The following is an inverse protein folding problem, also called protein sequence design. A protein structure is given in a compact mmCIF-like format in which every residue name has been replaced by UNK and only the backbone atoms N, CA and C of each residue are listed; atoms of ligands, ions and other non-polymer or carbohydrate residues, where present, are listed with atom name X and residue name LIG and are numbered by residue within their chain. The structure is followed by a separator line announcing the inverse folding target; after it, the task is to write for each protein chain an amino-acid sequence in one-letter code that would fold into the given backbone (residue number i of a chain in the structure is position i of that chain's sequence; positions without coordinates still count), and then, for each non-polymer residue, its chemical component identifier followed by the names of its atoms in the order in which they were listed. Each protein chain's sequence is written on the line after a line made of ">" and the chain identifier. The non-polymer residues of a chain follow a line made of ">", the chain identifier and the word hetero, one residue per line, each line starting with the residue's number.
data_IF_977145955071
#
_entry.id   IF_977145955071
#
_cell.length_a   1.000
_cell.length_b   1.000
_cell.length_c   1.000
_cell.angle_alpha   90.00
_cell.angle_beta   90.00
_cell.angle_gamma   90.00
#
_symmetry.space_group_name_H-M   'P 1'
#
loop_
_entity.id
_entity.type
_entity.pdbx_description
1 polymer ?
#
# COMPACT_ATOMS: atom_id res chain seq x y z
N UNK A 1 -43.17 -33.50 -11.06
CA UNK A 1 -44.02 -33.69 -10.31
C UNK A 1 -42.85 -33.80 -9.38
N UNK A 2 -42.79 -33.26 -7.91
CA UNK A 2 -41.31 -33.24 -7.03
C UNK A 2 -40.77 -35.07 -6.56
N UNK A 3 -39.81 -34.32 -6.13
CA UNK A 3 -39.24 -36.21 -5.60
C UNK A 3 -38.22 -35.68 -4.03
N UNK A 4 -38.72 -36.77 -3.17
CA UNK A 4 -37.87 -36.30 -2.04
C UNK A 4 -37.08 -37.66 -1.55
N UNK A 5 -36.06 -37.61 -1.31
CA UNK A 5 -35.12 -39.05 -1.01
C UNK A 5 -34.72 -38.76 0.80
N UNK A 6 -35.47 -39.18 1.89
CA UNK A 6 -35.37 -39.61 3.06
C UNK A 6 -34.07 -39.16 3.47
N UNK A 7 -34.13 -38.88 4.86
CA UNK A 7 -32.51 -38.93 5.44
C UNK A 7 -31.91 -39.96 5.26
N UNK A 8 -32.34 -41.33 5.83
CA UNK A 8 -32.15 -42.81 5.69
C UNK A 8 -32.06 -43.32 4.43
N UNK A 9 -32.87 -42.99 3.55
CA UNK A 9 -32.69 -43.58 2.04
C UNK A 9 -31.20 -43.53 1.47
N UNK A 10 -30.98 -44.42 0.37
CA UNK A 10 -29.85 -44.69 -0.08
C UNK A 10 -30.18 -44.85 -1.23
N UNK A 11 -29.40 -44.10 -2.64
CA UNK A 11 -29.51 -44.09 -3.63
C UNK A 11 -28.17 -44.81 -4.56
N UNK A 12 -28.36 -45.98 -4.50
CA UNK A 12 -26.65 -46.41 -5.27
C UNK A 12 -26.73 -47.01 -6.63
N UNK A 13 -25.65 -46.18 -7.68
CA UNK A 13 -25.53 -46.45 -9.22
C UNK A 13 -24.25 -47.20 -8.49
N UNK A 14 -23.99 -48.71 -8.41
CA UNK A 14 -22.87 -49.48 -8.25
C UNK A 14 -22.13 -49.46 -9.48
N UNK A 15 -23.23 -49.16 -10.80
CA UNK A 15 -22.30 -48.99 -12.16
C UNK A 15 -23.00 -48.05 -12.57
N UNK A 16 -22.35 -46.91 -13.39
CA UNK A 16 -22.63 -46.00 -14.15
C UNK A 16 -22.72 -44.74 -13.54
N UNK A 17 -24.24 -43.40 -13.57
CA UNK A 17 -24.39 -42.57 -13.42
C UNK A 17 -25.80 -42.56 -12.60
N UNK A 18 -26.04 -41.81 -10.99
CA UNK A 18 -26.95 -41.72 -11.04
C UNK A 18 -27.68 -40.29 -11.19
N UNK A 19 -29.14 -40.46 -11.39
CA UNK A 19 -29.69 -38.71 -11.95
C UNK A 19 -31.05 -38.70 -11.40
N UNK A 20 -31.07 -37.97 -10.14
CA UNK A 20 -32.44 -37.27 -10.13
C UNK A 20 -32.96 -36.36 -10.74
N UNK A 21 -34.27 -36.50 -11.42
CA UNK A 21 -35.12 -35.55 -11.87
C UNK A 21 -36.56 -35.60 -11.02
N UNK A 22 -36.73 -33.76 -10.98
CA UNK A 22 -37.67 -33.69 -10.61
C UNK A 22 -38.51 -32.44 -11.05
N UNK A 23 -39.60 -31.98 -10.31
CA UNK A 23 -40.33 -30.21 -10.47
C UNK A 23 -39.61 -29.72 -9.39
N UNK A 24 -39.48 -30.18 -7.94
CA UNK A 24 -38.60 -30.43 -7.06
C UNK A 24 -38.21 -31.08 -6.33
N UNK A 25 -36.86 -31.21 -5.99
CA UNK A 25 -35.52 -32.14 -5.14
C UNK A 25 -35.83 -31.88 -3.78
N UNK A 26 -35.86 -32.43 -2.63
CA UNK A 26 -35.79 -32.31 -1.62
C UNK A 26 -34.48 -33.83 -1.34
N UNK A 27 -33.23 -33.52 -1.46
CA UNK A 27 -32.45 -34.61 -1.08
C UNK A 27 -31.97 -34.89 0.60
N UNK A 28 -32.55 -35.43 1.35
CA UNK A 28 -32.15 -35.59 2.54
C UNK A 28 -30.41 -36.88 3.16
N UNK A 29 -30.91 -37.77 1.99
CA UNK A 29 -30.25 -39.30 2.23
C UNK A 29 -28.39 -39.62 1.28
N UNK A 30 -28.74 -40.75 1.23
CA UNK A 30 -27.48 -40.57 0.31
C UNK A 30 -27.75 -40.64 -0.78
N UNK A 31 -26.69 -40.30 -1.82
CA UNK A 31 -26.82 -40.91 -3.23
C UNK A 31 -25.90 -40.87 -3.62
N UNK A 32 -24.73 -41.92 -4.14
CA UNK A 32 -23.77 -42.64 -4.70
C UNK A 32 -23.90 -43.28 -6.06
N UNK A 33 -22.79 -42.48 -7.13
CA UNK A 33 -22.68 -42.90 -8.42
C UNK A 33 -21.27 -43.28 -8.11
N UNK A 34 -20.77 -44.19 -9.19
CA UNK A 34 -19.38 -44.93 -9.55
C UNK A 34 -19.33 -43.54 -10.67
N UNK A 35 -19.83 -43.47 -11.72
CA UNK A 35 -19.55 -42.43 -12.66
C UNK A 35 -20.67 -40.88 -11.75
N UNK A 36 -21.19 -40.02 -12.83
CA UNK A 36 -22.22 -39.09 -12.56
C UNK A 36 -23.09 -39.05 -11.39
N UNK A 37 -22.49 -38.31 -10.53
CA UNK A 37 -24.19 -38.07 -9.92
C UNK A 37 -24.68 -36.69 -10.47
N UNK A 38 -25.91 -36.62 -10.54
CA UNK A 38 -26.95 -35.51 -11.09
C UNK A 38 -28.11 -35.43 -10.34
N UNK A 39 -28.45 -33.77 -9.88
CA UNK A 39 -29.45 -33.73 -9.45
C UNK A 39 -29.96 -32.63 -10.29
N UNK A 40 -31.21 -32.52 -11.08
CA UNK A 40 -31.80 -31.88 -11.76
C UNK A 40 -33.41 -31.09 -11.63
N UNK A 41 -33.72 -30.02 -11.36
CA UNK A 41 -35.43 -29.80 -10.88
C UNK A 41 -35.13 -28.27 -11.02
N UNK A 42 -36.39 -28.10 -11.11
CA UNK A 42 -36.48 -26.33 -10.56
C UNK A 42 -36.08 -25.62 -9.73
N UNK A 43 -36.58 -26.29 -7.80
CA UNK A 43 -36.34 -25.76 -6.46
C UNK A 43 -35.35 -27.46 -6.37
N UNK A 44 -33.96 -27.25 -5.94
CA UNK A 44 -33.22 -28.37 -5.41
C UNK A 44 -32.42 -28.07 -4.19
N UNK A 45 -33.23 -28.92 -3.19
CA UNK A 45 -32.30 -28.48 -1.39
C UNK A 45 -32.00 -29.88 -1.39
N UNK A 46 -30.86 -29.87 -0.67
CA UNK A 46 -29.70 -30.56 -0.75
C UNK A 46 -29.17 -30.95 1.03
N UNK A 47 -29.84 -31.35 2.27
CA UNK A 47 -29.14 -31.86 3.39
C UNK A 47 -28.62 -33.06 3.38
N UNK A 48 -28.32 -33.89 2.55
CA UNK A 48 -27.83 -35.12 2.13
C UNK A 48 -26.58 -34.98 2.16
N UNK A 49 -25.92 -36.50 1.72
CA UNK A 49 -24.76 -36.17 0.94
C UNK A 49 -24.97 -37.12 -0.10
N UNK A 50 -24.33 -36.14 -1.45
CA UNK A 50 -24.25 -36.80 -3.19
C UNK A 50 -22.98 -36.77 -3.52
N UNK A 51 -22.20 -38.34 -3.75
CA UNK A 51 -21.36 -38.37 -3.94
C UNK A 51 -20.43 -39.20 -5.20
N UNK A 52 -20.22 -38.60 -6.12
CA UNK A 52 -19.68 -39.37 -7.36
C UNK A 52 -18.29 -40.13 -7.07
N UNK A 53 -17.87 -41.43 -7.16
CA UNK A 53 -16.72 -42.06 -6.48
C UNK A 53 -15.57 -41.54 -7.99
N UNK A 54 -15.55 -41.50 -8.97
CA UNK A 54 -15.05 -41.38 -9.96
C UNK A 54 -15.33 -40.67 -11.42
N UNK A 55 -16.72 -39.97 -11.00
CA UNK A 55 -16.72 -38.81 -11.96
C UNK A 55 -17.21 -37.24 -11.15
N UNK A 56 -18.13 -36.51 -11.90
CA UNK A 56 -18.72 -35.48 -11.40
C UNK A 56 -19.52 -35.42 -10.44
N UNK A 57 -20.03 -34.55 -9.34
CA UNK A 57 -21.52 -34.11 -9.08
C UNK A 57 -21.73 -32.90 -10.08
N UNK A 58 -23.22 -33.20 -10.30
CA UNK A 58 -23.51 -32.06 -10.84
C UNK A 58 -24.89 -31.70 -10.42
N UNK A 59 -25.04 -30.15 -10.54
CA UNK A 59 -26.68 -29.87 -9.76
C UNK A 59 -27.00 -29.10 -11.18
N UNK A 60 -28.44 -28.73 -11.43
CA UNK A 60 -29.08 -27.97 -12.57
C UNK A 60 -30.62 -28.06 -11.72
N UNK A 61 -30.24 -26.39 -11.22
CA UNK A 61 -31.50 -25.97 -10.13
C UNK A 61 -31.90 -24.69 -11.39
N UNK A 62 -33.17 -24.99 -12.69
CA UNK A 62 -33.58 -23.90 -12.98
C UNK A 62 -34.33 -22.55 -12.13
N UNK A 63 -34.40 -22.91 -11.14
CA UNK A 63 -34.87 -21.72 -10.00
C UNK A 63 -33.83 -21.47 -8.77
N UNK A 64 -34.39 -22.28 -7.70
CA UNK A 64 -33.25 -22.30 -7.11
C UNK A 64 -32.40 -23.19 -6.40
N UNK A 65 -31.20 -23.09 -5.83
CA UNK A 65 -30.33 -24.30 -5.35
C UNK A 65 -30.03 -23.78 -3.41
N UNK A 66 -30.43 -24.92 -2.82
CA UNK A 66 -29.72 -24.60 -1.66
C UNK A 66 -29.09 -26.16 -1.64
N UNK A 67 -27.89 -25.85 -0.90
CA UNK A 67 -26.96 -27.08 -0.24
C UNK A 67 -27.10 -26.30 1.20
N UNK A 68 -27.67 -26.50 2.20
CA UNK A 68 -27.79 -26.91 4.10
C UNK A 68 -26.72 -27.13 4.00
N UNK A 69 -25.96 -26.72 5.88
CA UNK A 69 -24.94 -26.87 6.97
C UNK A 69 -24.64 -28.45 6.76
N UNK A 70 -25.41 -29.41 6.47
CA UNK A 70 -25.27 -30.44 6.79
C UNK A 70 -25.40 -31.05 4.93
N UNK A 71 -25.68 -30.67 3.68
CA UNK A 71 -25.24 -30.96 2.49
C UNK A 71 -24.00 -30.79 2.24
N UNK A 72 -23.65 -32.70 1.73
CA UNK A 72 -22.58 -32.49 1.14
C UNK A 72 -22.52 -32.91 -0.32
N UNK A 73 -21.63 -32.17 -1.17
CA UNK A 73 -21.39 -32.52 -2.96
C UNK A 73 -20.30 -32.91 -2.62
N UNK A 74 -19.86 -34.56 -3.44
CA UNK A 74 -18.58 -34.68 -3.50
C UNK A 74 -18.37 -35.24 -5.01
N UNK A 75 -17.93 -34.12 -5.47
CA UNK A 75 -17.36 -35.47 -7.12
C UNK A 75 -16.03 -35.70 -7.04
N UNK A 76 -15.59 -36.95 -7.30
CA UNK A 76 -14.14 -37.56 -7.68
C UNK A 76 -13.37 -36.54 -8.84
N UNK A 77 -13.87 -35.88 -9.63
CA UNK A 77 -13.48 -34.90 -10.66
C UNK A 77 -14.02 -33.57 -10.34
N UNK A 78 -14.98 -33.71 -10.40
CA UNK A 78 -16.03 -31.93 -10.63
C UNK A 78 -16.85 -31.83 -9.74
N UNK A 79 -17.25 -30.60 -9.25
CA UNK A 79 -18.37 -30.35 -8.34
C UNK A 79 -19.33 -29.16 -9.45
N UNK A 80 -20.16 -29.13 -10.34
CA UNK A 80 -20.20 -28.10 -10.90
C UNK A 80 -22.41 -27.82 -10.99
N UNK A 81 -22.47 -26.90 -9.48
CA UNK A 81 -23.89 -26.17 -9.85
C UNK A 81 -24.21 -24.77 -10.31
N UNK A 82 -25.16 -25.06 -11.55
CA UNK A 82 -25.73 -23.94 -11.60
C UNK A 82 -27.21 -23.45 -11.57
N UNK A 83 -27.46 -22.40 -11.29
CA UNK A 83 -28.86 -22.22 -10.64
C UNK A 83 -29.25 -20.64 -11.38
N UNK A 84 -30.96 -20.49 -10.68
CA UNK A 84 -30.88 -18.65 -11.02
C UNK A 84 -30.45 -17.59 -9.47
N UNK A 85 -30.38 -19.08 -8.68
CA UNK A 85 -29.94 -18.21 -7.37
C UNK A 85 -29.71 -19.35 -6.35
N UNK A 86 -27.85 -19.25 -6.07
CA UNK A 86 -27.64 -20.69 -5.43
C UNK A 86 -27.20 -20.55 -3.96
N UNK A 87 -27.66 -21.01 -2.38
CA UNK A 87 -27.25 -20.87 -1.25
C UNK A 87 -26.33 -22.08 -0.69
N UNK A 88 -25.03 -21.78 -0.76
CA UNK A 88 -24.05 -22.74 -0.21
C UNK A 88 -23.88 -22.54 0.98
N UNK A 89 -24.56 -23.71 2.49
CA UNK A 89 -23.62 -23.46 3.27
C UNK A 89 -23.24 -24.85 3.80
N UNK A 90 -23.52 -25.99 3.18
CA UNK A 90 -22.93 -26.96 3.39
C UNK A 90 -21.52 -27.31 2.64
N UNK A 91 -20.89 -28.04 2.19
CA UNK A 91 -19.42 -28.90 1.47
C UNK A 91 -20.19 -29.33 0.22
N UNK A 92 -19.20 -28.33 -0.61
CA UNK A 92 -18.76 -28.60 -1.58
C UNK A 92 -17.23 -29.40 -2.54
N UNK A 93 -17.36 -30.19 -2.88
CA UNK A 93 -15.89 -30.82 -2.98
C UNK A 93 -15.67 -31.40 -4.39
N UNK A 94 -14.51 -30.90 -4.94
CA UNK A 94 -13.93 -31.91 -6.10
C UNK A 94 -12.81 -32.23 -5.58
N UNK A 95 -12.53 -33.64 -5.67
CA UNK A 95 -11.03 -34.03 -4.94
C UNK A 95 -10.49 -33.50 -6.10
N UNK A 96 -9.99 -33.97 -7.34
CA UNK A 96 -9.27 -33.65 -8.25
C UNK A 96 -9.45 -32.93 -9.75
N UNK A 97 -10.53 -31.99 -9.10
CA UNK A 97 -10.90 -30.91 -10.26
C UNK A 97 -11.52 -29.48 -9.65
N UNK A 98 -12.39 -29.15 -10.87
CA UNK A 98 -12.78 -27.59 -10.73
C UNK A 98 -14.21 -27.94 -9.26
N UNK A 99 -14.30 -26.95 -8.61
CA UNK A 99 -15.72 -26.75 -7.75
C UNK A 99 -15.97 -25.31 -8.21
N UNK A 100 -17.03 -25.87 -9.09
CA UNK A 100 -17.92 -24.52 -9.60
C UNK A 100 -19.02 -24.44 -9.05
N UNK A 101 -19.57 -22.92 -8.57
CA UNK A 101 -21.30 -22.39 -8.52
C UNK A 101 -21.92 -21.27 -8.99
N UNK A 102 -22.25 -21.02 -10.01
CA UNK A 102 -22.71 -20.46 -11.00
C UNK A 102 -24.37 -20.13 -10.89
N UNK A 103 -24.26 -18.45 -10.08
CA UNK A 103 -25.97 -18.20 -10.48
C UNK A 103 -26.11 -17.19 -11.57
N UNK A 104 -27.16 -17.36 -12.18
CA UNK A 104 -27.56 -15.85 -13.09
C UNK A 104 -28.17 -14.91 -12.21
N UNK A 105 -28.85 -14.88 -10.97
CA UNK A 105 -28.61 -14.15 -10.25
C UNK A 105 -27.81 -13.61 -8.91
N UNK A 106 -28.02 -14.47 -8.25
CA UNK A 106 -27.08 -14.24 -6.50
C UNK A 106 -26.34 -15.98 -6.47
N UNK A 107 -25.80 -15.42 -5.96
CA UNK A 107 -24.35 -16.81 -5.63
C UNK A 107 -24.32 -16.12 -3.71
N UNK A 108 -24.73 -17.12 -2.89
CA UNK A 108 -23.86 -16.71 -1.62
C UNK A 108 -23.31 -18.26 -0.89
N UNK A 109 -21.95 -17.73 -0.60
CA UNK A 109 -21.50 -18.68 0.20
C UNK A 109 -21.26 -18.66 1.50
N UNK A 110 -21.85 -19.91 2.37
CA UNK A 110 -21.70 -19.72 3.96
C UNK A 110 -20.48 -21.13 4.30
N UNK A 111 -20.60 -21.86 3.28
CA UNK A 111 -19.65 -23.54 3.77
C UNK A 111 -18.75 -23.11 3.23
N UNK A 112 -18.14 -24.47 3.18
CA UNK A 112 -16.90 -24.65 2.38
C UNK A 112 -16.93 -24.99 1.00
N UNK A 113 -16.37 -24.32 0.38
CA UNK A 113 -15.84 -24.99 -1.18
C UNK A 113 -14.54 -25.08 -1.77
N UNK A 114 -14.30 -26.32 -2.13
CA UNK A 114 -12.87 -26.79 -2.60
C UNK A 114 -12.69 -27.72 -3.73
N UNK A 115 -11.81 -27.04 -4.28
CA UNK A 115 -11.19 -28.52 -5.62
C UNK A 115 -10.13 -27.87 -6.32
N UNK A 116 -9.38 -28.49 -7.55
CA UNK A 116 -8.37 -27.99 -7.87
C UNK A 116 -8.29 -26.35 -8.26
N UNK A 117 -9.47 -26.09 -8.68
CA UNK A 117 -10.12 -24.96 -8.98
C UNK A 117 -11.47 -24.98 -8.74
N UNK A 118 -11.21 -23.59 -8.20
CA UNK A 118 -12.43 -22.96 -8.17
C UNK A 118 -13.26 -21.75 -8.29
N UNK A 119 -14.40 -22.12 -8.92
CA UNK A 119 -15.05 -21.08 -9.13
C UNK A 119 -16.62 -20.58 -8.97
N UNK A 120 -16.45 -19.09 -9.09
CA UNK A 120 -18.13 -19.10 -8.03
C UNK A 120 -18.46 -17.55 -9.06
N UNK A 121 -19.50 -17.99 -9.30
CA UNK A 121 -20.26 -16.69 -9.91
C UNK A 121 -21.87 -16.27 -9.75
N UNK A 122 -21.71 -15.41 -9.28
CA UNK A 122 -23.40 -14.27 -9.20
C UNK A 122 -23.49 -13.11 -9.71
N UNK A 123 -24.04 -13.44 -10.81
CA UNK A 123 -23.85 -12.49 -12.10
C UNK A 123 -24.00 -11.22 -11.78
N UNK A 124 -25.62 -11.22 -10.64
CA UNK A 124 -25.64 -9.66 -10.46
C UNK A 124 -25.29 -9.52 -9.05
N UNK A 125 -25.23 -10.59 -7.94
CA UNK A 125 -23.60 -10.44 -6.59
C UNK A 125 -23.56 -11.86 -6.20
N UNK A 126 -22.44 -11.52 -5.81
CA UNK A 126 -21.54 -12.91 -5.25
C UNK A 126 -21.50 -12.60 -3.96
N UNK A 127 -21.70 -12.86 -2.68
CA UNK A 127 -21.06 -13.40 -1.14
C UNK A 127 -20.74 -14.20 -0.59
N UNK A 128 -19.53 -13.88 -0.26
CA UNK A 128 -18.50 -15.27 0.45
C UNK A 128 -18.98 -14.64 2.14
N UNK A 129 -19.78 -15.23 2.71
CA UNK A 129 -20.29 -14.72 4.21
C UNK A 129 -18.81 -15.26 5.19
N UNK A 130 -19.03 -14.34 6.36
CA UNK A 130 -18.20 -14.38 7.09
C UNK A 130 -18.09 -16.18 7.81
N UNK A 131 -17.29 -16.38 7.57
CA UNK A 131 -16.81 -17.62 8.25
C UNK A 131 -16.52 -18.65 6.77
N UNK A 132 -17.23 -18.94 5.94
CA UNK A 132 -17.16 -19.49 4.53
C UNK A 132 -15.94 -19.75 4.20
N UNK A 133 -15.18 -20.93 3.51
CA UNK A 133 -13.68 -20.77 2.82
C UNK A 133 -13.96 -21.30 1.15
N UNK A 134 -13.13 -21.00 0.77
CA UNK A 134 -12.90 -20.96 -0.60
C UNK A 134 -11.26 -21.52 -0.82
N UNK A 135 -11.16 -22.47 -1.33
CA UNK A 135 -10.12 -23.21 -1.58
C UNK A 135 -9.63 -23.89 -2.76
N UNK A 136 -9.19 -23.87 -3.52
CA UNK A 136 -8.42 -24.06 -4.76
C UNK A 136 -7.24 -24.81 -4.36
N UNK A 137 -6.70 -26.14 -3.80
CA UNK A 137 -5.84 -26.43 -3.25
C UNK A 137 -4.69 -26.10 -4.19
N UNK A 138 -4.67 -26.63 -5.65
CA UNK A 138 -3.55 -26.74 -6.21
C UNK A 138 -3.46 -25.75 -7.68
N UNK A 139 -4.82 -25.58 -8.18
CA UNK A 139 -5.26 -24.14 -9.08
C UNK A 139 -5.58 -22.49 -8.51
N UNK A 140 -6.00 -22.06 -9.33
CA UNK A 140 -6.78 -20.43 -9.28
C UNK A 140 -8.06 -21.07 -8.54
N UNK A 141 -8.44 -19.20 -7.73
CA UNK A 141 -10.33 -19.14 -6.92
C UNK A 141 -10.17 -18.41 -8.22
N UNK A 142 -11.43 -18.00 -8.71
CA UNK A 142 -12.03 -17.32 -9.59
C UNK A 142 -13.24 -17.23 -9.00
N UNK A 143 -13.73 -15.64 -8.44
CA UNK A 143 -14.91 -15.09 -8.11
C UNK A 143 -15.17 -14.16 -9.00
N UNK A 144 -16.18 -14.27 -9.60
CA UNK A 144 -17.19 -13.29 -10.12
C UNK A 144 -18.58 -12.53 -10.01
N UNK A 145 -18.96 -11.59 -10.00
CA UNK A 145 -20.20 -10.95 -10.17
C UNK A 145 -20.54 -9.28 -10.47
N UNK A 146 -21.25 -8.75 -10.47
CA UNK A 146 -21.83 -7.49 -10.77
C UNK A 146 -21.65 -6.83 -9.54
N UNK A 147 -21.48 -7.55 -8.47
CA UNK A 147 -20.87 -6.87 -7.08
C UNK A 147 -20.32 -8.15 -6.35
N UNK A 148 -19.21 -7.93 -5.80
CA UNK A 148 -18.76 -8.97 -4.83
C UNK A 148 -18.30 -8.40 -3.38
N UNK A 149 -19.33 -9.28 -2.37
CA UNK A 149 -18.70 -9.16 -0.66
C UNK A 149 -18.43 -10.02 -0.60
N UNK A 150 -16.97 -10.08 -0.63
CA UNK A 150 -15.37 -11.36 0.28
C UNK A 150 -15.63 -10.73 1.87
N UNK A 151 -15.98 -11.74 2.25
CA UNK A 151 -15.95 -11.29 3.97
C UNK A 151 -15.37 -12.57 4.75
N UNK A 152 -15.24 -13.96 3.99
CA UNK A 152 -14.91 -15.31 4.47
C UNK A 152 -13.31 -15.25 3.92
N UNK A 153 -12.87 -16.62 3.68
CA UNK A 153 -11.70 -16.70 3.84
C UNK A 153 -11.03 -17.77 2.11
N UNK A 154 -10.68 -16.99 1.40
CA UNK A 154 -10.30 -17.25 -0.44
C UNK A 154 -9.00 -18.01 0.00
N UNK A 155 -8.27 -18.93 -0.67
CA UNK A 155 -7.21 -19.42 -0.92
C UNK A 155 -6.64 -20.03 -1.91
N UNK A 156 -5.77 -19.82 -2.77
CA UNK A 156 -5.36 -20.16 -4.14
C UNK A 156 -3.74 -20.35 -3.50
N UNK A 157 -3.49 -21.68 -4.53
CA UNK A 157 -2.71 -22.12 -4.56
C UNK A 157 -1.93 -21.35 -5.67
N UNK A 158 -2.42 -20.89 -7.08
CA UNK A 158 -1.86 -20.34 -7.77
C UNK A 158 -2.71 -18.92 -7.60
N UNK A 159 -3.85 -18.45 -8.92
CA UNK A 159 -4.08 -17.11 -8.72
C UNK A 159 -5.68 -17.00 -7.49
N UNK A 160 -5.82 -16.18 -7.17
CA UNK A 160 -6.99 -15.44 -6.53
C UNK A 160 -7.47 -14.27 -6.75
N UNK A 161 -8.64 -14.58 -7.90
CA UNK A 161 -8.93 -13.39 -8.83
C UNK A 161 -10.09 -12.97 -8.55
N UNK A 162 -10.99 -11.57 -8.16
CA UNK A 162 -11.96 -11.47 -8.01
C UNK A 162 -12.38 -10.18 -8.87
N UNK A 163 -13.33 -10.24 -9.86
CA UNK A 163 -13.67 -9.54 -11.11
C UNK A 163 -15.38 -9.43 -11.13
N UNK A 164 -15.28 -8.11 -11.15
CA UNK A 164 -16.40 -7.44 -10.84
C UNK A 164 -16.59 -5.77 -11.16
N UNK A 165 -17.92 -5.42 -10.63
CA UNK A 165 -18.20 -3.74 -10.86
C UNK A 165 -18.16 -3.30 -9.69
N UNK A 166 -18.79 -3.62 -8.51
CA UNK A 166 -18.52 -3.11 -7.22
C UNK A 166 -17.72 -4.66 -6.78
N UNK A 167 -16.30 -4.39 -5.73
CA UNK A 167 -15.88 -5.04 -5.25
C UNK A 167 -15.78 -5.07 -3.51
N UNK A 168 -16.51 -5.38 -2.22
CA UNK A 168 -15.94 -4.96 -0.91
C UNK A 168 -14.84 -6.56 -0.60
N UNK A 169 -13.86 -6.00 0.57
CA UNK A 169 -13.31 -7.18 0.81
C UNK A 169 -13.37 -6.58 1.64
N UNK A 170 -13.77 -7.68 3.22
CA UNK A 170 -13.50 -7.66 4.79
C UNK A 170 -13.49 -9.24 5.55
N UNK A 171 -12.56 -10.02 4.34
CA UNK A 171 -12.08 -10.93 4.36
C UNK A 171 -10.79 -11.30 4.19
N UNK A 172 -10.03 -12.54 3.79
CA UNK A 172 -9.41 -12.60 3.40
C UNK A 172 -8.93 -13.65 2.09
N UNK A 173 -8.20 -12.72 1.27
CA UNK A 173 -7.43 -13.46 0.03
C UNK A 173 -6.52 -13.71 -0.15
N UNK A 174 -6.07 -14.88 -0.26
CA UNK A 174 -4.55 -15.42 -0.34
C UNK A 174 -4.21 -16.26 -1.20
N UNK A 175 -2.59 -15.93 -2.12
CA UNK A 175 -2.27 -16.83 -3.12
C UNK A 175 -1.32 -17.20 -2.47
N UNK A 176 -0.98 -18.76 -2.63
CA UNK A 176 0.28 -19.22 -1.56
C UNK A 176 1.34 -18.97 -2.69
N UNK A 177 1.35 -19.08 -4.00
CA UNK A 177 2.76 -19.16 -4.96
C UNK A 177 1.97 -18.39 -6.28
N UNK A 178 1.10 -17.65 -6.32
CA UNK A 178 0.76 -16.81 -7.33
C UNK A 178 0.21 -15.41 -6.64
N UNK A 179 -0.36 -15.12 -7.89
CA UNK A 179 -0.50 -13.46 -7.18
C UNK A 179 -2.53 -13.23 -7.20
N UNK A 180 -2.53 -12.55 -6.22
CA UNK A 180 -3.74 -11.66 -5.64
C UNK A 180 -4.31 -10.38 -6.86
N UNK A 181 -5.34 -10.87 -7.87
CA UNK A 181 -5.85 -10.05 -8.38
C UNK A 181 -7.46 -9.45 -7.92
N UNK A 182 -7.41 -8.21 -8.07
CA UNK A 182 -8.81 -7.31 -8.09
C UNK A 182 -8.74 -6.50 -9.47
N UNK A 183 -10.21 -6.41 -10.19
CA UNK A 183 -10.86 -5.97 -11.03
C UNK A 183 -12.10 -5.66 -10.76
N UNK A 184 -12.34 -4.25 -10.14
CA UNK A 184 -13.55 -3.77 -10.35
C UNK A 184 -13.66 -2.95 -10.48
N UNK A 185 -15.11 -2.94 -12.33
CA UNK A 185 -14.80 -2.01 -13.14
C UNK A 185 -15.56 -0.83 -12.42
N UNK A 186 -15.72 -0.45 -11.51
CA UNK A 186 -16.41 0.42 -10.51
C UNK A 186 -15.53 1.11 -8.84
N UNK A 187 -16.08 0.28 -8.40
CA UNK A 187 -15.32 0.53 -6.83
C UNK A 187 -14.74 -0.81 -6.48
N UNK A 188 -13.60 -0.40 -5.76
CA UNK A 188 -12.68 -1.43 -5.30
C UNK A 188 -13.03 -0.35 -3.11
N UNK A 189 -13.15 -1.41 -2.52
CA UNK A 189 -13.56 -1.06 -1.16
C UNK A 189 -12.55 -2.46 -0.52
N UNK A 190 -11.59 -1.92 0.23
CA UNK A 190 -11.02 -3.00 1.00
C UNK A 190 -10.84 -2.13 2.59
N UNK A 191 -11.92 -3.30 3.32
CA UNK A 191 -12.21 -2.14 4.56
C UNK A 191 -11.04 -2.70 5.28
N UNK A 192 -10.99 -2.34 6.89
CA UNK A 192 -10.11 -2.55 7.83
C UNK A 192 -9.56 -3.86 8.13
N UNK A 193 -10.60 -4.42 8.05
CA UNK A 193 -10.16 -5.85 8.44
C UNK A 193 -9.88 -7.08 7.08
N UNK A 194 -9.91 -6.46 5.71
CA UNK A 194 -9.78 -6.77 5.15
C UNK A 194 -8.05 -7.37 4.29
N UNK A 195 -8.09 -8.13 3.89
CA UNK A 195 -6.76 -8.72 3.78
C UNK A 195 -6.14 -8.91 2.12
N UNK A 196 -5.31 -8.81 1.98
CA UNK A 196 -5.16 -9.17 0.56
C UNK A 196 -3.64 -9.70 0.39
N UNK A 197 -3.40 -10.85 0.13
CA UNK A 197 -2.13 -11.33 0.24
C UNK A 197 -1.54 -12.27 -1.12
N UNK A 198 -1.02 -11.92 -2.11
CA UNK A 198 -0.31 -12.70 -2.65
C UNK A 198 1.11 -12.97 -2.79
N UNK A 199 1.72 -14.02 -2.89
CA UNK A 199 3.12 -14.70 -2.92
C UNK A 199 3.98 -14.02 -3.65
N UNK A 200 3.86 -13.50 -5.67
CA UNK A 200 4.02 -12.67 -6.19
C UNK A 200 3.94 -11.81 -6.34
N UNK A 201 2.66 -11.20 -6.88
CA UNK A 201 1.93 -9.76 -7.18
C UNK A 201 0.31 -9.74 -6.53
N UNK A 202 0.43 -8.52 -5.76
CA UNK A 202 -1.46 -8.30 -5.68
C UNK A 202 -1.37 -6.68 -7.03
N UNK A 203 -2.30 -7.21 -7.54
CA UNK A 203 -2.68 -6.25 -9.00
C UNK A 203 -4.23 -5.88 -8.17
N UNK A 204 -4.69 -4.37 -8.51
CA UNK A 204 -5.72 -3.83 -8.00
C UNK A 204 -6.05 -2.74 -9.12
N UNK A 205 -6.99 -3.02 -9.93
CA UNK A 205 -7.65 -1.77 -10.58
C UNK A 205 -8.95 -1.40 -10.70
N UNK A 206 -9.22 -0.49 -10.52
CA UNK A 206 -10.83 -0.25 -10.05
C UNK A 206 -10.76 1.46 -10.48
N UNK A 207 -12.21 1.78 -10.69
CA UNK A 207 -12.62 3.88 -11.03
C UNK A 207 -12.16 4.46 -9.97
N UNK A 208 -12.27 3.60 -8.65
CA UNK A 208 -12.10 4.53 -7.49
C UNK A 208 -11.57 3.48 -6.50
N UNK A 209 -11.19 3.32 -5.88
CA UNK A 209 -10.27 2.32 -4.81
C UNK A 209 -10.40 3.12 -3.30
N UNK A 210 -10.49 2.28 -2.07
CA UNK A 210 -10.36 3.01 -1.08
C UNK A 210 -9.50 1.63 -0.68
N UNK A 211 -8.80 1.55 0.42
CA UNK A 211 -7.83 0.53 1.04
C UNK A 211 -7.39 1.10 2.54
N UNK A 212 -8.48 0.25 3.32
CA UNK A 212 -8.27 -0.02 4.94
C UNK A 212 -7.52 -0.66 5.34
N UNK A 213 -7.21 -1.90 5.07
CA UNK A 213 -6.70 -2.90 5.80
C UNK A 213 -5.53 -3.08 5.21
N UNK A 214 -4.95 -4.31 4.83
CA UNK A 214 -4.08 -5.09 4.58
C UNK A 214 -3.75 -4.81 2.72
N UNK A 215 -2.80 -5.05 2.29
CA UNK A 215 -2.67 -5.60 0.65
C UNK A 215 -0.83 -5.72 0.44
N UNK A 216 -0.83 -7.02 0.83
CA UNK A 216 0.76 -7.32 0.47
C UNK A 216 1.00 -7.87 -0.38
N UNK A 217 2.07 -7.96 -1.35
CA UNK A 217 2.94 -8.65 -2.06
C UNK A 217 3.95 -9.35 -1.38
N UNK A 218 4.10 -10.62 -0.77
CA UNK A 218 5.33 -11.52 -0.24
C UNK A 218 6.69 -10.99 -0.96
N UNK A 219 7.06 -11.21 -2.48
CA UNK A 219 7.94 -11.17 -3.32
C UNK A 219 8.13 -10.03 -4.52
N UNK A 220 6.85 -10.01 -4.79
CA UNK A 220 6.80 -9.02 -5.74
C UNK A 220 6.09 -7.77 -5.40
N UNK A 221 5.05 -6.93 -6.67
CA UNK A 221 4.56 -5.62 -6.55
C UNK A 221 3.14 -5.88 -6.02
N UNK A 222 3.29 -4.68 -4.73
CA UNK A 222 2.00 -4.21 -5.08
C UNK A 222 1.40 -3.06 -5.69
N UNK A 223 1.01 -3.41 -6.61
CA UNK A 223 -0.09 -2.62 -7.15
C UNK A 223 -1.78 -1.88 -7.63
N UNK A 224 -1.90 -0.49 -7.10
CA UNK A 224 -3.12 -0.45 -7.05
C UNK A 224 -3.19 0.98 -8.26
N UNK A 225 -4.28 0.90 -9.49
CA UNK A 225 -4.64 1.54 -10.27
C UNK A 225 -5.76 1.96 -10.88
N UNK A 226 -5.96 3.06 -9.76
CA UNK A 226 -7.49 4.09 -10.03
C UNK A 226 -7.87 4.89 -10.98
N UNK A 227 -8.46 4.81 -11.81
CA UNK A 227 -9.16 5.48 -13.30
C UNK A 227 -9.21 6.85 -12.27
N UNK A 228 -9.77 7.12 -11.60
CA UNK A 228 -10.77 8.45 -10.19
C UNK A 228 -9.31 8.83 -9.52
N UNK A 229 -10.02 8.12 -8.38
CA UNK A 229 -9.47 8.41 -6.92
C UNK A 229 -9.04 7.19 -6.59
N UNK A 230 -7.68 7.00 -5.56
CA UNK A 230 -7.32 6.21 -4.71
C UNK A 230 -7.01 6.94 -3.68
N UNK A 231 -8.04 6.49 -2.62
CA UNK A 231 -7.34 6.51 -1.00
C UNK A 231 -7.07 5.46 -0.44
N UNK A 232 -5.40 5.68 0.28
CA UNK A 232 -5.10 4.78 1.07
C UNK A 232 -4.95 5.43 2.73
N UNK A 233 -6.07 4.54 3.47
CA UNK A 233 -6.90 5.17 4.82
C UNK A 233 -6.00 4.84 5.99
N UNK A 234 -6.47 5.59 6.87
CA UNK A 234 -5.47 5.69 8.03
C UNK A 234 -5.42 4.20 8.49
N UNK A 235 -4.24 4.11 9.02
CA UNK A 235 -3.82 2.63 9.66
C UNK A 235 -3.88 1.66 8.90
N UNK A 236 -3.92 1.86 6.77
CA UNK A 236 -3.63 0.51 6.09
C UNK A 236 -1.92 0.51 6.08
N UNK A 237 -2.39 -1.05 5.53
CA UNK A 237 -0.54 -1.22 4.90
C UNK A 237 -0.83 -1.73 3.68
N UNK A 238 0.21 -1.12 2.63
CA UNK A 238 0.86 -1.27 1.53
C UNK A 238 2.11 -1.99 1.41
N UNK A 239 1.96 -2.83 0.76
CA UNK A 239 3.56 -3.63 0.88
C UNK A 239 4.03 -4.83 -0.16
N UNK A 240 4.85 -4.54 -0.95
CA UNK A 240 5.55 -4.92 -1.58
C UNK A 240 7.39 -5.30 -2.06
N UNK A 241 7.76 -6.14 -2.53
CA UNK A 241 9.34 -5.38 -3.01
C UNK A 241 8.99 -4.24 -4.09
N UNK A 242 7.81 -3.90 -4.83
CA UNK A 242 8.27 -2.77 -5.19
C UNK A 242 6.30 -2.27 -5.22
N UNK A 243 6.42 -0.50 -4.90
CA UNK A 243 4.73 -0.50 -4.72
C UNK A 243 4.49 0.73 -5.90
N UNK A 244 3.59 0.51 -6.32
CA UNK A 244 2.61 1.42 -7.49
C UNK A 244 1.37 1.90 -6.61
N UNK A 245 1.01 3.21 -7.01
CA UNK A 245 -0.38 3.88 -6.27
C UNK A 245 -0.91 5.11 -7.69
N UNK A 246 -1.53 4.34 -8.63
CA UNK A 246 -1.87 5.28 -9.25
C UNK A 246 -3.22 5.80 -9.17
N UNK A 247 -3.45 7.08 -9.54
CA UNK A 247 -4.68 7.29 -9.22
C UNK A 247 -5.18 8.50 -10.49
N UNK A 248 -6.26 8.40 -11.18
CA UNK A 248 -6.43 9.33 -12.25
C UNK A 248 -6.50 10.92 -11.96
N UNK A 249 -7.15 10.98 -10.63
CA UNK A 249 -7.45 12.35 -10.45
C UNK A 249 -6.67 12.35 -9.10
N UNK A 250 -7.03 12.06 -7.97
CA UNK A 250 -6.71 12.34 -6.58
C UNK A 250 -5.67 11.03 -5.50
N UNK A 251 -4.88 10.89 -5.49
CA UNK A 251 -3.49 10.09 -4.75
C UNK A 251 -3.66 10.51 -3.20
N UNK A 252 -4.65 10.25 -2.14
CA UNK A 252 -4.79 10.30 -0.61
C UNK A 252 -3.77 9.36 -0.17
N UNK A 253 -2.72 9.18 0.84
CA UNK A 253 -2.30 8.33 1.63
C UNK A 253 -2.58 8.69 2.61
N UNK A 254 -3.43 8.62 4.19
CA UNK A 254 -3.58 9.08 4.76
C UNK A 254 -2.84 9.32 6.33
N UNK A 255 -3.47 9.96 7.31
CA UNK A 255 -2.36 9.81 8.63
C UNK A 255 -1.98 8.53 9.03
N UNK A 256 -0.72 7.88 9.60
CA UNK A 256 -0.21 6.27 9.82
C UNK A 256 -0.73 4.93 9.02
N UNK A 257 -1.10 5.70 7.59
CA UNK A 257 -0.96 4.69 6.53
C UNK A 257 0.60 4.65 5.94
N UNK A 258 0.79 3.04 6.00
CA UNK A 258 2.22 2.43 5.55
C UNK A 258 2.45 2.26 4.19
N UNK A 259 2.83 2.66 3.03
CA UNK A 259 3.18 2.28 1.74
C UNK A 259 4.73 2.16 1.98
N UNK A 260 5.13 0.57 1.70
CA UNK A 260 6.38 -0.10 2.02
C UNK A 260 6.88 -0.84 0.87
N UNK A 261 7.77 -0.31 0.21
CA UNK A 261 8.35 -1.13 -0.96
C UNK A 261 9.89 -1.65 0.04
N UNK A 262 9.99 -2.90 0.32
CA UNK A 262 10.71 -3.73 0.76
C UNK A 262 11.97 -4.05 0.46
N UNK A 263 11.82 -3.89 -1.19
CA UNK A 263 13.30 -4.18 -1.96
C UNK A 263 13.55 -3.44 -2.79
N UNK A 264 12.91 -2.48 -3.84
CA UNK A 264 12.62 -1.43 -4.79
C UNK A 264 11.86 -0.03 -4.90
N UNK A 265 11.44 -0.01 -5.86
CA UNK A 265 10.77 1.55 -5.28
C UNK A 265 9.35 1.88 -5.32
N UNK A 266 9.06 3.24 -4.77
CA UNK A 266 7.41 3.23 -4.54
C UNK A 266 7.10 4.11 -5.69
N UNK A 267 6.35 4.25 -6.75
CA UNK A 267 5.45 4.80 -7.93
C UNK A 267 4.34 5.58 -6.67
N UNK A 268 4.47 6.84 -7.01
CA UNK A 268 3.13 7.81 -6.71
C UNK A 268 2.47 8.42 -8.14
N UNK A 269 1.17 8.29 -8.58
CA UNK A 269 1.14 8.91 -9.85
C UNK A 269 -0.59 9.55 -9.61
N UNK A 270 -0.63 10.67 -9.52
CA UNK A 270 -2.20 11.39 -9.56
C UNK A 270 -1.74 12.76 -10.17
N UNK A 271 -3.33 13.18 -10.42
CA UNK A 271 -3.08 14.92 -10.61
C UNK A 271 -2.76 15.73 -9.41
N UNK A 272 -3.69 15.15 -8.32
CA UNK A 272 -3.46 15.61 -6.95
C UNK A 272 -2.82 14.65 -5.83
N UNK A 273 -1.94 14.69 -5.34
CA UNK A 273 -1.61 13.49 -4.29
C UNK A 273 -0.96 14.37 -3.15
N UNK A 274 -1.64 13.84 -1.74
CA UNK A 274 -1.35 14.24 -0.85
C UNK A 274 -0.99 13.15 0.08
N UNK A 275 -0.07 13.64 0.72
CA UNK A 275 0.64 12.17 1.73
C UNK A 275 0.97 13.19 3.09
N UNK A 276 -0.27 11.95 4.19
CA UNK A 276 -0.01 12.14 5.60
C UNK A 276 0.33 11.20 6.06
N UNK A 277 0.83 9.93 5.61
CA UNK A 277 1.48 8.57 6.36
C UNK A 277 2.96 8.44 5.75
N UNK A 278 2.78 7.44 6.27
CA UNK A 278 4.45 6.64 5.73
C UNK A 278 4.38 6.11 4.69
N UNK A 279 5.73 6.94 3.73
CA UNK A 279 5.88 5.77 2.37
C UNK A 279 7.38 6.20 2.78
N UNK A 280 7.96 4.29 2.47
CA UNK A 280 8.85 4.01 2.86
C UNK A 280 9.61 3.28 1.27
N UNK A 281 10.97 3.03 0.59
CA UNK A 281 11.61 2.74 -0.09
C UNK A 281 12.81 2.25 -0.03
N UNK A 282 13.16 1.10 -0.51
CA UNK A 282 15.02 0.66 -0.11
C UNK A 282 15.28 1.08 -1.35
N UNK A 283 14.51 1.06 -2.42
CA UNK A 283 14.83 2.05 -4.12
C UNK A 283 14.43 3.21 -3.85
N UNK A 284 14.03 4.36 -4.94
CA UNK A 284 13.57 5.44 -5.13
C UNK A 284 11.96 5.62 -4.75
N UNK A 285 11.80 6.73 -4.62
CA UNK A 285 10.78 7.38 -4.36
C UNK A 285 9.70 8.08 -5.28
N UNK A 286 9.33 7.62 -6.99
CA UNK A 286 8.89 8.39 -8.00
C UNK A 286 7.76 8.90 -7.52
N UNK A 287 7.28 10.58 -7.85
CA UNK A 287 6.55 10.80 -8.30
C UNK A 287 6.38 11.57 -9.47
N UNK A 288 5.18 10.90 -9.43
CA UNK A 288 5.08 11.31 -11.59
C UNK A 288 3.27 11.97 -12.21
N UNK A 289 3.85 13.21 -12.37
CA UNK A 289 2.64 14.27 -12.14
C UNK A 289 2.25 14.66 -11.40
N UNK A 290 1.34 16.05 -11.33
CA UNK A 290 0.75 16.59 -10.63
C UNK A 290 1.25 17.64 -9.50
N UNK A 291 -0.11 18.12 -8.33
CA UNK A 291 0.59 18.69 -7.51
C UNK A 291 1.00 17.73 -6.39
N UNK A 292 1.97 17.65 -5.84
CA UNK A 292 2.78 16.84 -4.41
C UNK A 292 2.60 17.98 -3.26
N UNK A 293 1.85 17.00 -2.51
CA UNK A 293 1.60 17.99 -0.95
C UNK A 293 1.99 16.32 -0.44
N UNK A 294 2.91 16.59 0.49
CA UNK A 294 3.86 15.81 1.82
C UNK A 294 3.49 16.48 3.04
N UNK A 295 2.97 15.78 4.29
CA UNK A 295 2.97 16.38 4.99
C UNK A 295 3.04 15.32 6.37
N UNK A 296 4.25 14.05 6.05
CA UNK A 296 4.89 13.20 6.62
C UNK A 296 5.79 13.05 6.54
N UNK A 297 6.00 11.70 7.10
CA UNK A 297 7.93 11.01 6.49
C UNK A 297 7.98 10.32 5.27
N UNK A 298 8.85 10.68 4.52
CA UNK A 298 9.48 9.52 3.18
C UNK A 298 10.63 9.69 3.47
N UNK A 299 10.81 8.43 3.45
CA UNK A 299 12.61 7.60 4.02
C UNK A 299 12.10 6.52 2.72
N UNK A 300 14.24 6.76 2.25
CA UNK A 300 14.14 6.20 0.97
C UNK A 300 15.67 6.25 0.58
N UNK A 301 16.38 5.20 -0.45
CA UNK A 301 17.70 5.78 -0.76
C UNK A 301 18.26 6.88 -1.55
N UNK A 302 19.39 7.25 -1.79
CA UNK A 302 19.79 8.00 -2.34
C UNK A 302 19.28 8.10 -4.13
N UNK A 303 18.55 9.57 -4.60
CA UNK A 303 18.34 10.05 -5.20
C UNK A 303 16.68 9.75 -5.19
N UNK A 304 16.19 10.08 -4.09
CA UNK A 304 14.79 9.69 -3.13
C UNK A 304 13.82 10.12 -3.56
N UNK A 305 13.93 11.29 -4.30
CA UNK A 305 12.41 12.19 -5.36
C UNK A 305 12.64 12.52 -6.15
N UNK A 306 12.58 11.81 -7.34
CA UNK A 306 12.12 12.94 -8.99
C UNK A 306 10.50 13.03 -9.02
N UNK A 307 10.50 14.47 -9.05
CA UNK A 307 8.90 15.32 -9.32
C UNK A 307 8.97 15.51 -10.65
N UNK A 308 7.95 15.40 -11.12
CA UNK A 308 8.11 15.90 -12.28
C UNK A 308 7.72 17.60 -12.42
N UNK A 309 7.17 18.32 -11.62
CA UNK A 309 6.75 19.21 -11.56
C UNK A 309 6.07 19.62 -9.99
N UNK A 310 6.15 21.21 -9.78
CA UNK A 310 5.72 21.79 -8.36
C UNK A 310 5.88 20.94 -7.18
N UNK A 311 6.95 20.80 -6.29
CA UNK A 311 6.53 20.75 -4.90
C UNK A 311 6.14 21.72 -3.83
N UNK A 312 5.10 21.13 -2.83
CA UNK A 312 4.63 22.51 -2.27
C UNK A 312 4.71 21.56 -0.67
N UNK A 313 5.10 21.73 0.20
CA UNK A 313 5.29 21.75 1.25
C UNK A 313 4.89 20.50 2.07
N UNK A 314 6.27 19.73 3.32
CA UNK A 314 6.54 19.02 3.76
C UNK A 314 8.08 18.86 4.52
N UNK A 315 7.82 17.79 5.38
CA UNK A 315 9.41 17.01 6.09
C UNK A 315 10.00 16.29 5.49
N UNK A 316 10.99 16.41 4.77
CA UNK A 316 11.51 14.98 3.71
C UNK A 316 12.78 14.80 4.50
N UNK A 317 12.86 13.40 5.05
CA UNK A 317 13.91 12.83 5.54
C UNK A 317 14.67 11.90 4.84
N UNK A 318 15.67 12.18 3.87
CA UNK A 318 16.44 11.46 3.52
C UNK A 318 17.54 10.80 3.66
N UNK A 319 17.48 9.47 4.28
CA UNK A 319 18.33 8.92 5.38
C UNK A 319 19.79 8.29 4.18
N UNK A 320 20.75 9.18 4.31
CA UNK A 320 21.95 9.22 3.09
C UNK A 320 21.90 10.41 2.02
N UNK A 321 22.04 11.04 2.27
CA UNK A 321 23.00 12.52 1.35
C UNK A 321 22.14 12.73 0.02
N UNK A 322 20.94 12.95 0.10
CA UNK A 322 20.14 12.59 -1.04
C UNK A 322 20.13 14.36 -1.75
N UNK A 323 19.92 14.30 -3.31
CA UNK A 323 19.54 15.68 -3.56
C UNK A 323 18.38 15.28 -4.19
N UNK A 324 17.45 16.32 -3.71
CA UNK A 324 16.43 16.45 -4.88
C UNK A 324 16.29 17.30 -5.73
N UNK A 325 16.09 16.93 -7.13
CA UNK A 325 15.91 16.99 -8.25
C UNK A 325 14.80 17.35 -8.88
N UNK A 326 13.71 19.09 -9.01
CA UNK A 326 12.90 19.17 -9.86
C UNK A 326 13.23 19.24 -11.30
N UNK A 327 12.55 18.92 -12.36
CA UNK A 327 12.66 19.68 -13.38
C UNK A 327 12.01 20.42 -14.05
N UNK A 328 12.95 21.57 -13.66
CA UNK A 328 11.91 22.93 -14.31
C UNK A 328 11.22 23.38 -13.12
N UNK A 329 11.66 23.96 -12.25
CA UNK A 329 10.24 24.54 -11.02
C UNK A 329 10.95 24.66 -10.18
N UNK A 330 11.06 26.11 -9.10
CA UNK A 330 11.08 26.44 -8.01
C UNK A 330 11.41 25.78 -6.79
N UNK A 331 12.35 25.06 -6.21
CA UNK A 331 11.45 24.30 -4.73
C UNK A 331 11.69 25.42 -3.77
N UNK A 332 9.87 25.14 -3.66
CA UNK A 332 9.27 26.57 -2.71
C UNK A 332 9.37 25.61 -0.98
N UNK A 333 10.53 25.73 -0.47
CA UNK A 333 10.41 25.16 0.62
C UNK A 333 10.12 26.47 1.95
N UNK A 334 8.22 26.18 1.92
CA UNK A 334 7.45 27.32 3.02
C UNK A 334 7.69 26.41 4.08
N UNK A 335 8.78 26.21 4.97
CA UNK A 335 8.91 25.53 6.59
C UNK A 335 10.29 26.18 6.72
N UNK A 336 10.02 26.94 7.83
CA UNK A 336 11.28 27.54 8.49
C UNK A 336 12.45 26.59 9.49
N UNK A 337 11.49 24.85 9.38
CA UNK A 337 12.17 24.17 9.99
C UNK A 337 12.70 22.85 9.36
N UNK A 338 12.60 23.15 7.87
CA UNK A 338 12.86 22.26 7.09
C UNK A 338 14.73 21.17 7.00
N UNK A 339 15.02 20.31 7.87
CA UNK A 339 16.17 20.15 7.96
C UNK A 339 16.59 18.74 6.63
N UNK A 340 17.17 19.55 5.98
CA UNK A 340 17.94 18.69 4.65
C UNK A 340 19.74 18.13 5.78
N UNK A 341 19.24 16.76 6.18
CA UNK A 341 20.52 15.98 6.53
C UNK A 341 21.08 15.83 5.41
N UNK A 342 22.55 16.47 5.17
CA UNK A 342 23.39 15.75 4.09
C UNK A 342 24.43 15.26 5.04
N UNK A 343 24.50 13.69 5.85
CA UNK A 343 25.15 13.19 6.83
C UNK A 343 25.76 11.67 6.31
N UNK A 344 26.47 11.60 5.66
CA UNK A 344 27.63 10.59 6.38
C UNK A 344 28.68 10.74 6.52
N UNK A 345 29.14 10.88 7.94
CA UNK A 345 30.30 10.97 8.59
C UNK A 345 30.95 11.96 9.04
N UNK A 346 30.50 13.04 9.78
CA UNK A 346 31.84 13.64 10.81
C UNK A 346 32.32 14.30 9.85
N UNK A 347 32.28 15.75 9.43
CA UNK A 347 33.78 16.73 9.92
C UNK A 347 33.20 17.80 8.91
N UNK A 348 33.72 19.12 9.54
CA UNK A 348 33.55 20.66 9.38
C UNK A 348 33.57 21.18 7.91
N UNK A 349 34.28 20.21 7.14
CA UNK A 349 34.53 20.65 5.91
C UNK A 349 33.92 20.86 4.39
N UNK A 350 32.69 20.31 4.50
CA UNK A 350 31.82 20.35 3.27
C UNK A 350 30.62 21.07 3.16
N UNK A 351 30.43 22.27 3.71
CA UNK A 351 29.81 23.30 3.33
C UNK A 351 30.88 23.92 2.10
N UNK A 352 32.13 23.97 1.76
CA UNK A 352 32.86 24.67 1.10
C UNK A 352 32.35 24.21 -0.61
N UNK A 353 31.93 23.11 -0.77
CA UNK A 353 31.55 22.63 -2.35
C UNK A 353 30.42 22.59 -2.18
N UNK A 354 29.70 23.17 -1.65
CA UNK A 354 28.17 23.72 -1.99
C UNK A 354 28.25 24.62 -2.12
N UNK A 355 29.19 25.44 -1.63
CA UNK A 355 29.48 27.07 -2.39
C UNK A 355 29.85 26.97 -3.60
N UNK A 356 30.81 26.31 -4.17
CA UNK A 356 31.55 26.09 -5.57
C UNK A 356 30.44 25.92 -6.69
N UNK A 357 29.30 25.11 -6.64
CA UNK A 357 28.44 24.84 -7.05
C UNK A 357 27.15 26.11 -7.32
N UNK A 358 27.07 26.36 -6.15
CA UNK A 358 26.43 27.97 -6.65
C UNK A 358 27.38 28.92 -7.30
N UNK A 359 28.13 29.22 -6.68
CA UNK A 359 29.56 29.98 -8.09
C UNK A 359 29.20 29.09 -9.46
N UNK A 360 28.98 28.48 -9.83
CA UNK A 360 28.96 27.75 -11.16
C UNK A 360 27.89 28.12 -11.85
N UNK A 361 26.53 27.67 -11.55
CA UNK A 361 25.31 27.90 -11.88
C UNK A 361 24.71 29.16 -11.74
N UNK A 362 25.00 30.62 -11.23
CA UNK A 362 24.41 31.32 -11.04
C UNK A 362 25.47 32.59 -11.79
N UNK A 363 26.18 32.83 -12.43
CA UNK A 363 26.43 33.77 -13.45
C UNK A 363 26.03 33.68 -15.11
N UNK A 364 25.04 34.32 -15.17
CA UNK A 364 25.71 36.15 -15.67
C UNK A 364 25.42 37.38 -14.96
N UNK A 365 24.34 37.44 -14.17
CA UNK A 365 23.65 38.42 -13.23
C UNK A 365 24.18 39.19 -12.28
N UNK A 366 25.72 38.52 -11.18
CA UNK A 366 25.87 39.41 -10.10
C UNK A 366 27.10 39.83 -10.04
N UNK A 367 27.62 40.87 -9.87
CA UNK A 367 28.56 41.65 -10.36
C UNK A 367 29.81 41.31 -8.85
N UNK A 368 31.15 41.07 -9.15
CA UNK A 368 32.39 40.36 -8.07
C UNK A 368 31.99 41.29 -6.70
N UNK A 369 31.05 42.27 -6.20
CA UNK A 369 31.33 43.19 -5.31
C UNK A 369 30.40 42.94 -4.35
N UNK A 370 29.41 42.47 -3.86
CA UNK A 370 28.27 42.14 -3.72
C UNK A 370 28.64 40.93 -2.18
N UNK A 371 29.58 40.06 -1.86
CA UNK A 371 29.85 39.32 -1.02
C UNK A 371 31.14 39.70 -0.29
N UNK A 372 31.18 39.80 1.10
CA UNK A 372 32.34 39.40 2.14
C UNK A 372 32.09 39.02 2.82
N UNK A 373 33.35 37.93 3.00
CA UNK A 373 33.51 36.58 4.09
C UNK A 373 34.64 37.65 5.52
N UNK A 374 34.07 37.11 6.47
CA UNK A 374 34.68 37.44 7.80
C UNK A 374 34.73 36.10 8.11
N UNK A 375 36.38 36.12 9.13
CA UNK A 375 36.59 35.09 9.72
C UNK A 375 36.99 35.49 11.15
N UNK A 376 36.49 34.73 12.22
CA UNK A 376 36.91 35.26 13.79
C UNK A 376 36.90 33.73 14.33
N UNK A 377 38.27 33.49 14.44
CA UNK A 377 38.54 31.92 14.94
C UNK A 377 37.74 30.77 14.36
N UNK A 378 36.92 29.91 15.11
CA UNK A 378 35.97 29.09 14.19
C UNK A 378 34.56 29.63 13.88
N UNK A 379 34.51 30.58 13.83
CA UNK A 379 33.40 30.98 13.25
C UNK A 379 33.35 31.81 11.92
N UNK A 380 32.77 31.74 11.38
CA UNK A 380 32.60 32.19 9.70
C UNK A 380 31.29 32.90 9.46
N UNK A 381 31.34 34.09 8.78
CA UNK A 381 30.45 35.11 8.80
C UNK A 381 29.99 35.12 7.80
N UNK A 382 28.84 35.18 6.60
CA UNK A 382 28.57 35.83 5.55
C UNK A 382 27.63 36.81 5.08
N UNK A 383 28.48 37.98 4.54
CA UNK A 383 27.73 38.86 4.64
C UNK A 383 27.12 39.35 3.33
N UNK A 384 25.77 39.19 2.86
CA UNK A 384 25.53 39.50 1.52
C UNK A 384 24.73 41.07 1.45
N UNK A 385 25.10 41.76 0.26
CA UNK A 385 24.68 43.25 -0.12
C UNK A 385 23.78 43.18 -1.17
N UNK A 386 22.59 43.85 -1.46
CA UNK A 386 22.28 44.29 -2.88
C UNK A 386 22.06 45.47 -2.59
N UNK A 387 22.63 46.09 -4.17
CA UNK A 387 22.86 47.78 -4.17
C UNK A 387 21.31 48.47 -4.31
N UNK A 388 20.88 48.99 -3.22
CA UNK A 388 19.80 50.62 -3.70
C UNK A 388 18.47 49.80 -3.36
N UNK A 389 18.30 48.53 -3.09
CA UNK A 389 16.71 48.38 -2.74
C UNK A 389 16.51 46.98 -1.09
N UNK A 390 16.13 47.94 0.40
CA UNK A 390 15.87 47.27 1.28
C UNK A 390 15.41 45.39 0.52
N UNK A 391 16.37 44.77 1.21
CA UNK A 391 15.94 43.40 1.79
C UNK A 391 16.41 43.51 3.19
N UNK A 392 14.96 42.57 3.80
CA UNK A 392 14.88 42.03 5.57
C UNK A 392 15.37 40.78 5.45
N UNK A 393 16.67 40.53 6.00
CA UNK A 393 16.98 39.51 6.75
C UNK A 393 17.24 38.39 6.24
N UNK A 394 19.10 37.61 5.64
CA UNK A 394 19.23 36.60 7.20
C UNK A 394 20.45 36.88 7.49
N UNK A 395 21.02 36.63 8.57
CA UNK A 395 22.64 36.83 9.12
C UNK A 395 22.27 35.28 9.81
N UNK A 396 22.98 34.28 9.36
CA UNK A 396 23.07 32.73 9.86
C UNK A 396 24.37 33.20 10.28
N UNK A 397 24.33 32.87 11.83
CA UNK A 397 26.01 32.63 12.61
C UNK A 397 25.82 31.21 12.94
N UNK A 398 26.66 30.15 12.88
CA UNK A 398 26.91 28.98 13.03
C UNK A 398 28.25 29.16 14.12
N UNK A 399 27.83 28.73 15.48
CA UNK A 399 28.73 28.59 16.60
C UNK A 399 28.49 27.12 16.94
N UNK A 400 29.30 26.46 17.41
CA UNK A 400 29.20 24.75 18.00
C UNK A 400 27.50 24.67 18.23
N UNK A 401 27.27 23.96 17.35
CA UNK A 401 25.80 23.92 17.17
C UNK A 401 24.40 24.38 17.61
N UNK A 402 24.45 25.68 17.73
CA UNK A 402 23.09 26.28 17.37
C UNK A 402 23.45 27.42 16.34
N UNK A 403 22.18 27.40 16.18
CA UNK A 403 21.77 28.17 15.09
C UNK A 403 20.72 29.25 16.00
N UNK A 404 21.35 30.76 15.88
CA UNK A 404 20.71 31.98 16.08
C UNK A 404 19.64 32.63 15.30
N UNK A 405 18.35 33.05 15.34
CA UNK A 405 17.88 34.27 14.33
C UNK A 405 17.46 35.26 15.24
N UNK A 406 17.83 36.77 14.74
CA UNK A 406 17.32 37.42 15.33
C UNK A 406 17.46 38.86 14.52
N UNK A 407 16.55 39.86 14.19
CA UNK A 407 17.07 41.17 13.62
C UNK A 407 17.67 41.97 14.41
N UNK A 408 18.75 43.02 13.78
CA UNK A 408 19.70 43.34 13.91
C UNK A 408 20.37 44.08 15.23
N UNK A 409 19.52 44.71 15.50
CA UNK A 409 19.72 45.93 16.13
C UNK A 409 19.79 45.77 17.94
N UNK A 410 19.76 44.45 18.26
CA UNK A 410 19.60 44.24 20.28
C UNK A 410 20.52 43.14 20.56
N UNK A 411 21.44 42.27 20.13
CA UNK A 411 21.72 41.30 20.25
C UNK A 411 23.35 40.69 19.92
N UNK A 412 24.10 41.18 19.48
CA UNK A 412 25.65 40.96 19.02
C UNK A 412 26.24 40.43 20.46
N UNK A 413 26.11 40.98 21.74
CA UNK A 413 26.28 40.73 22.97
C UNK A 413 25.90 39.93 23.42
N UNK A 414 24.75 39.32 23.75
CA UNK A 414 23.85 38.09 24.10
C UNK A 414 24.40 36.83 23.61
N UNK A 415 24.55 36.36 22.03
CA UNK A 415 24.80 35.67 21.73
C UNK A 415 26.83 35.16 21.83
N UNK A 416 27.38 35.94 21.98
CA UNK A 416 28.47 36.14 22.42
C UNK A 416 28.84 35.33 24.14
N UNK A 417 27.80 35.99 24.86
CA UNK A 417 27.46 35.73 26.46
C UNK A 417 27.18 34.25 26.39
N UNK A 418 25.92 33.80 25.95
CA UNK A 418 25.52 32.60 26.07
C UNK A 418 26.38 31.58 25.49
N UNK A 419 26.93 31.54 24.91
CA UNK A 419 28.12 30.59 24.31
C UNK A 419 29.35 30.24 25.24
N UNK A 420 29.73 31.22 26.28
CA UNK A 420 30.77 31.46 27.03
C UNK A 420 30.19 30.55 28.43
N UNK A 421 29.14 30.13 28.18
CA UNK A 421 28.77 29.94 30.04
C UNK A 421 28.84 28.16 29.57
N UNK A 422 29.05 27.27 29.08
CA UNK A 422 28.96 25.66 28.50
C UNK A 422 30.67 25.34 29.28
N UNK A 423 31.28 25.80 30.10
CA UNK A 423 32.72 25.10 30.09
C UNK A 423 32.04 24.91 31.13
N UNK A 424 32.31 23.08 31.49
CA UNK A 424 31.71 22.32 32.81
C UNK A 424 31.59 20.92 32.19
N UNK A 425 32.52 20.39 31.14
CA UNK A 425 32.49 19.54 31.42
C UNK A 425 33.89 18.91 30.40
N UNK A 426 35.22 18.08 30.53
CA UNK A 426 36.49 18.05 30.29
C UNK A 426 37.40 18.42 31.51
N UNK A 427 37.29 17.76 31.88
CA UNK A 427 38.90 17.85 32.67
C UNK A 427 39.49 16.84 32.81
N UNK A 428 41.29 17.13 32.71
CA UNK A 428 42.36 15.98 33.25
C UNK A 428 42.99 15.63 31.50
N UNK A 429 43.67 16.05 31.00
CA UNK A 429 45.09 15.55 31.35
C UNK A 429 45.84 17.32 31.27
N UNK A 430 46.54 16.64 32.55
CA UNK A 430 48.03 18.37 32.61
C UNK A 430 49.33 18.17 31.73
N UNK A 431 49.70 18.89 31.00
CA UNK A 431 51.18 19.54 31.65
C UNK A 431 51.72 20.49 30.97
N UNK A 432 51.59 21.82 30.64
CA UNK A 432 52.36 22.58 30.13
C UNK A 432 52.48 23.70 29.98
N UNK A 433 52.60 24.64 30.87
CA UNK A 433 52.97 26.53 30.85
C UNK A 433 52.42 27.08 29.39
N UNK A 434 51.79 28.18 29.55
CA UNK A 434 52.74 29.57 29.15
C UNK A 434 51.81 30.84 29.50
N UNK A 435 52.04 31.72 29.84
CA UNK A 435 51.73 32.52 30.81
C UNK A 435 50.85 33.75 30.55
N UNK A 436 49.86 34.51 31.66
CA UNK A 436 48.95 35.10 31.94
C UNK A 436 49.52 36.56 30.67
N UNK A 437 48.83 37.21 30.13
CA UNK A 437 49.30 38.63 29.66
C UNK A 437 48.15 39.17 28.26
N UNK A 438 47.19 40.50 28.51
CA UNK A 438 46.65 40.90 27.62
C UNK A 438 45.39 40.86 27.24
N UNK A 439 44.31 40.94 27.62
CA UNK A 439 43.10 41.12 27.84
C UNK A 439 42.46 42.51 27.44
N UNK A 440 43.65 43.56 27.60
CA UNK A 440 43.52 45.10 27.60
C UNK A 440 43.60 45.71 25.76
N UNK A 441 43.92 45.12 25.07
CA UNK A 441 44.55 45.67 23.83
C UNK A 441 43.40 45.71 22.64
N UNK A 442 42.18 44.60 22.87
CA UNK A 442 41.69 45.34 21.46
C UNK A 442 40.23 45.81 21.28
N UNK A 443 39.99 47.14 22.00
CA UNK A 443 39.27 47.57 22.56
C UNK A 443 39.11 48.65 21.67
N UNK A 444 40.71 49.33 21.47
CA UNK A 444 40.65 50.80 20.80
C UNK A 444 41.07 51.11 19.29
N UNK A 445 41.09 49.76 18.57
CA UNK A 445 41.51 50.01 17.01
C UNK A 445 40.31 50.09 16.01
N UNK A 446 38.83 50.26 16.71
CA UNK A 446 38.23 50.86 15.31
C UNK A 446 37.26 52.24 15.70
N UNK A 447 37.93 52.95 15.93
CA UNK A 447 37.13 54.47 15.92
C UNK A 447 38.55 55.42 14.97
N UNK A 448 38.93 54.77 14.10
CA UNK A 448 39.72 55.98 12.88
C UNK A 448 40.19 54.95 11.60
N UNK A 449 39.14 54.39 10.74
CA UNK A 449 39.85 54.82 9.15
C UNK A 449 38.34 54.10 8.40
#
# INVERSE_FOLDING_TARGET
>A
KGLTINQDATVTATEGNATLKGSSIEQNGTVKAKQNATLEGGTVTNSGSVTSTEGKVGVNASDKFTNTATGNLTGKTDVAITANDADVAGKVTAETGKASVIAQNKATISGAVSGQDVELEGKKGLTINQDATVTATEGNATLKGSSIEQNGTVKAKQNATLEGGTVTNSGSVTSTEGKVGVNASDKFTNTATGNLTGKTDVAITAKDADVAGTVTAETGAATISATNNLSIKEGSQVSGANVGLKAGENLNIAENARVTATKGDVNLEGKNITNVGIVTAKGKIITKRGNFKNNDLIEGKKDTLKADENLKKGKIVTKNNGLIKGKKGTIVLENPNAIISNTKDTSTLDLIDSFNVINREVRPSLRANEITLHQFGDAKIVNLFNDGRKVSKVTSIISNGSACNTDLDDLLASCITKNSMHKGQYHEVFSGKVQKGNVDSVGKSLKSR
#
